data_IF_743019953276
#
_entry.id   IF_743019953276
#
_cell.length_a   1.000
_cell.length_b   1.000
_cell.length_c   1.000
_cell.angle_alpha   90.00
_cell.angle_beta   90.00
_cell.angle_gamma   90.00
#
_symmetry.space_group_name_H-M   'P 1'
#
loop_
_entity.id
_entity.type
_entity.pdbx_description
1 polymer ?
#
# COMPACT_ATOMS: atom_id res chain seq x y z
N UNK A 1 -27.69 27.24 -13.97
CA UNK A 1 -28.90 26.14 -13.93
C UNK A 1 -28.00 24.99 -13.61
N UNK A 2 -28.66 24.21 -12.73
CA UNK A 2 -28.35 23.00 -11.89
C UNK A 2 -27.22 21.94 -12.49
N UNK A 3 -26.10 21.99 -12.19
CA UNK A 3 -25.06 20.75 -11.90
C UNK A 3 -25.64 19.61 -11.15
N UNK A 4 -26.65 18.83 -11.99
CA UNK A 4 -26.88 17.90 -11.29
C UNK A 4 -26.14 16.91 -10.56
N UNK A 5 -25.54 16.11 -9.44
CA UNK A 5 -25.50 15.62 -8.79
C UNK A 5 -25.43 14.09 -9.69
N UNK A 6 -24.05 13.71 -10.68
CA UNK A 6 -23.55 12.78 -11.66
C UNK A 6 -24.08 11.29 -11.42
N UNK A 7 -25.08 11.33 -12.10
CA UNK A 7 -25.56 9.72 -12.23
C UNK A 7 -24.24 8.74 -12.33
N UNK A 8 -23.58 9.36 -13.24
CA UNK A 8 -22.09 8.71 -13.88
C UNK A 8 -21.00 8.21 -12.92
N UNK A 9 -20.87 9.60 -11.78
CA UNK A 9 -20.18 9.10 -10.22
C UNK A 9 -20.28 7.20 -10.00
N UNK A 10 -21.08 7.10 -9.55
CA UNK A 10 -21.19 5.64 -9.71
C UNK A 10 -21.01 4.52 -10.29
N UNK A 11 -21.21 4.74 -11.92
CA UNK A 11 -20.86 4.14 -12.67
C UNK A 11 -19.20 3.85 -12.79
N UNK A 12 -18.53 4.99 -12.78
CA UNK A 12 -17.16 5.39 -12.99
C UNK A 12 -16.43 4.41 -12.14
N UNK A 13 -17.02 4.48 -10.75
CA UNK A 13 -16.22 3.51 -9.52
C UNK A 13 -16.50 2.55 -9.81
N UNK A 14 -17.78 1.80 -9.85
CA UNK A 14 -17.55 0.46 -10.35
C UNK A 14 -17.01 0.01 -11.81
N UNK A 15 -16.85 0.65 -12.72
CA UNK A 15 -15.86 0.00 -13.85
C UNK A 15 -14.69 0.11 -13.14
N UNK A 16 -14.28 1.43 -12.50
CA UNK A 16 -12.56 1.04 -12.51
C UNK A 16 -12.23 0.14 -11.48
N UNK A 17 -13.43 -0.15 -10.51
CA UNK A 17 -13.11 -1.24 -9.37
C UNK A 17 -13.33 -2.50 -10.03
N UNK A 18 -13.86 -2.81 -11.42
CA UNK A 18 -14.18 -4.31 -12.32
C UNK A 18 -12.45 -4.02 -13.09
N UNK A 19 -11.92 -3.06 -13.67
CA UNK A 19 -11.20 -2.60 -14.58
C UNK A 19 -9.97 -3.09 -13.56
N UNK A 20 -9.77 -3.07 -12.71
CA UNK A 20 -8.55 -2.81 -11.26
C UNK A 20 -8.64 -4.79 -11.36
N UNK A 21 -10.11 -5.38 -11.34
CA UNK A 21 -10.06 -6.85 -10.76
C UNK A 21 -9.61 -7.02 -12.07
N UNK A 22 -10.05 -7.09 -13.29
CA UNK A 22 -9.40 -7.67 -14.42
C UNK A 22 -8.08 -7.64 -14.54
N UNK A 23 -7.47 -6.18 -14.40
CA UNK A 23 -6.04 -5.87 -14.78
C UNK A 23 -5.37 -6.45 -13.76
N UNK A 24 -5.85 -6.95 -12.22
CA UNK A 24 -5.23 -8.31 -11.69
C UNK A 24 -5.26 -9.50 -12.03
N UNK A 25 -5.75 -10.06 -12.48
CA UNK A 25 -6.34 -11.98 -13.00
C UNK A 25 -5.25 -11.20 -14.15
N UNK A 26 -5.06 -10.22 -14.79
CA UNK A 26 -4.58 -10.58 -16.32
C UNK A 26 -2.91 -10.63 -16.01
N UNK A 27 -2.75 -9.48 -15.16
CA UNK A 27 -1.16 -9.40 -14.98
C UNK A 27 -0.75 -10.30 -13.83
N UNK A 28 -1.59 -10.88 -12.99
CA UNK A 28 -1.52 -12.34 -12.80
C UNK A 28 -0.89 -13.06 -13.26
N UNK A 29 -1.41 -13.34 -14.31
CA UNK A 29 -1.52 -14.47 -15.41
C UNK A 29 -0.10 -14.17 -16.28
N UNK A 30 -0.28 -13.00 -16.76
CA UNK A 30 1.25 -12.70 -17.50
C UNK A 30 2.40 -12.91 -16.38
N UNK A 31 2.58 -12.99 -15.38
CA UNK A 31 3.56 -12.84 -14.15
C UNK A 31 3.87 -14.35 -13.97
N UNK A 32 2.92 -15.25 -14.00
CA UNK A 32 2.45 -16.39 -13.70
C UNK A 32 3.14 -17.26 -14.63
N UNK A 33 2.75 -17.00 -15.81
CA UNK A 33 3.33 -17.68 -16.91
C UNK A 33 4.96 -17.55 -17.02
N UNK A 34 5.39 -16.23 -17.52
CA UNK A 34 6.84 -16.16 -17.51
C UNK A 34 7.36 -16.95 -16.09
N UNK A 35 6.72 -16.83 -15.04
CA UNK A 35 7.46 -17.72 -14.10
C UNK A 35 7.13 -19.24 -14.13
N UNK A 36 6.36 -19.73 -14.19
CA UNK A 36 6.17 -20.92 -14.88
C UNK A 36 7.02 -21.32 -16.21
N UNK A 37 6.86 -20.69 -16.98
CA UNK A 37 8.07 -21.39 -18.14
C UNK A 37 9.59 -21.52 -17.89
N UNK A 38 9.53 -20.22 -17.13
CA UNK A 38 11.45 -20.24 -16.09
C UNK A 38 11.46 -21.75 -15.37
N UNK A 39 10.60 -21.39 -14.51
CA UNK A 39 10.56 -22.64 -13.72
C UNK A 39 10.74 -24.06 -14.11
N UNK A 40 9.73 -24.46 -15.55
CA UNK A 40 9.58 -25.44 -15.80
C UNK A 40 10.97 -25.63 -16.74
N UNK A 41 11.56 -24.98 -17.48
CA UNK A 41 13.12 -25.39 -17.90
C UNK A 41 14.04 -25.82 -17.06
N UNK A 42 14.01 -24.57 -15.84
CA UNK A 42 14.69 -25.14 -15.00
C UNK A 42 14.82 -26.35 -14.15
N UNK A 43 13.28 -27.01 -14.20
CA UNK A 43 13.07 -28.24 -13.22
C UNK A 43 13.01 -29.17 -14.33
N UNK A 44 12.88 -28.96 -15.63
CA UNK A 44 12.64 -30.29 -16.24
C UNK A 44 13.31 -31.54 -16.45
N UNK A 45 14.78 -31.40 -15.49
CA UNK A 45 16.01 -32.34 -15.96
C UNK A 45 15.69 -33.19 -14.49
N UNK A 46 15.10 -32.17 -13.37
CA UNK A 46 14.98 -32.70 -12.01
C UNK A 46 13.20 -33.22 -12.27
N UNK A 47 12.95 -33.01 -13.03
CA UNK A 47 10.77 -33.72 -13.10
C UNK A 47 10.79 -34.85 -13.44
N UNK A 48 11.62 -34.82 -14.73
CA UNK A 48 12.27 -36.11 -15.47
C UNK A 48 12.30 -37.15 -14.55
N UNK A 49 13.58 -36.91 -13.83
CA UNK A 49 14.44 -37.74 -12.89
C UNK A 49 13.11 -38.31 -11.77
N UNK A 50 12.08 -38.23 -11.76
CA UNK A 50 11.27 -38.67 -11.10
C UNK A 50 10.22 -39.87 -11.28
N UNK A 51 10.90 -41.35 -10.71
CA UNK A 51 10.55 -42.53 -11.01
C UNK A 51 8.87 -42.58 -11.23
N UNK A 52 7.81 -41.91 -10.65
CA UNK A 52 6.64 -41.83 -10.73
C UNK A 52 5.63 -40.59 -11.36
N UNK A 53 4.68 -41.30 -12.40
CA UNK A 53 3.99 -40.39 -13.05
C UNK A 53 2.63 -39.35 -11.97
N UNK A 54 2.74 -40.49 -10.15
CA UNK A 54 1.76 -39.93 -10.02
C UNK A 54 2.46 -38.78 -8.73
N UNK A 55 4.12 -38.27 -9.08
CA UNK A 55 4.35 -37.14 -8.59
C UNK A 55 4.72 -35.89 -9.71
N UNK A 56 5.01 -36.70 -11.01
CA UNK A 56 4.95 -35.97 -12.15
C UNK A 56 3.89 -34.91 -12.43
N UNK A 57 2.36 -35.83 -12.34
CA UNK A 57 1.56 -35.05 -12.72
C UNK A 57 0.82 -33.83 -11.74
N UNK A 58 1.02 -33.97 -10.36
CA UNK A 58 0.59 -33.11 -9.62
C UNK A 58 1.93 -31.91 -9.26
N UNK A 59 2.78 -32.16 -9.89
CA UNK A 59 3.71 -31.23 -9.59
C UNK A 59 3.82 -30.38 -11.10
N UNK A 60 3.58 -31.01 -12.41
CA UNK A 60 2.95 -30.37 -13.33
C UNK A 60 2.31 -29.40 -13.39
N UNK A 61 0.99 -30.11 -12.56
CA UNK A 61 -0.53 -28.98 -12.34
C UNK A 61 -0.03 -27.87 -11.76
N UNK A 62 0.46 -27.92 -10.65
CA UNK A 62 1.18 -26.98 -9.88
C UNK A 62 2.09 -26.18 -10.50
N UNK A 63 2.91 -26.16 -11.52
CA UNK A 63 3.81 -25.19 -12.24
C UNK A 63 2.50 -24.70 -13.37
N UNK A 64 2.09 -25.43 -13.91
CA UNK A 64 1.12 -24.56 -14.83
C UNK A 64 -0.15 -23.60 -14.12
N UNK A 65 -0.55 -24.00 -12.97
CA UNK A 65 -1.60 -23.34 -12.41
C UNK A 65 -0.32 -22.32 -11.07
N UNK A 66 0.75 -21.83 -11.55
CA UNK A 66 1.37 -20.82 -10.25
C UNK A 66 0.70 -19.68 -10.39
N UNK A 67 0.20 -19.30 -11.67
CA UNK A 67 -0.34 -18.11 -11.90
C UNK A 67 -1.57 -17.52 -10.82
N UNK A 68 -2.50 -18.85 -10.60
CA UNK A 68 -3.40 -18.60 -9.45
C UNK A 68 -3.24 -18.95 -8.19
N UNK A 69 -1.84 -20.00 -8.21
CA UNK A 69 -1.53 -20.59 -6.73
C UNK A 69 -0.40 -19.96 -6.10
N UNK A 70 0.59 -18.69 -6.80
CA UNK A 70 1.47 -17.89 -5.99
C UNK A 70 1.24 -16.66 -6.22
N UNK A 71 0.89 -16.45 -7.69
CA UNK A 71 0.75 -15.00 -7.86
C UNK A 71 -0.07 -14.08 -7.97
N UNK A 72 -1.08 -14.55 -8.44
CA UNK A 72 -3.09 -14.36 -7.84
C UNK A 72 -2.79 -13.58 -5.85
N UNK A 73 -2.58 -14.25 -5.34
CA UNK A 73 -2.60 -14.09 -3.71
C UNK A 73 -1.79 -13.35 -3.23
N UNK A 74 -0.71 -13.46 -3.94
CA UNK A 74 0.61 -12.55 -3.54
C UNK A 74 -0.11 -11.14 -3.63
N UNK A 75 -0.34 -10.84 -5.23
CA UNK A 75 -0.66 -9.55 -5.99
C UNK A 75 -2.20 -9.24 -5.02
N UNK A 76 -3.09 -10.16 -4.93
CA UNK A 76 -4.11 -9.51 -3.58
C UNK A 76 -3.38 -9.22 -2.18
N UNK A 77 -3.03 -9.62 -2.37
CA UNK A 77 -2.31 -9.43 -0.44
C UNK A 77 -1.76 -8.34 -0.22
N UNK A 78 -1.02 -7.55 -1.62
CA UNK A 78 0.03 -6.17 -2.00
C UNK A 78 -1.35 -5.54 -1.90
N UNK A 79 -2.52 -5.69 -2.85
CA UNK A 79 -3.32 -4.80 -3.32
C UNK A 79 -4.19 -4.47 -2.20
N UNK A 80 -4.70 -5.84 -1.13
CA UNK A 80 -5.25 -5.65 0.04
C UNK A 80 -4.80 -4.91 1.14
N UNK A 81 -3.55 -4.33 1.16
CA UNK A 81 -2.70 -3.50 2.15
C UNK A 81 -3.18 -1.84 1.32
N UNK A 82 -3.40 -1.75 0.34
CA UNK A 82 -3.41 -0.48 -0.22
C UNK A 82 -5.19 0.12 -0.34
N UNK A 83 -6.31 -0.59 -0.54
CA UNK A 83 -7.30 -0.39 -1.20
C UNK A 83 -8.03 -1.70 -0.36
N UNK A 84 -9.24 -0.71 0.13
CA UNK A 84 -10.45 -1.92 0.69
C UNK A 84 -11.07 -2.56 -0.17
N UNK A 85 -10.61 -4.35 0.08
CA UNK A 85 -11.35 -4.88 -1.75
C UNK A 85 -12.33 -5.78 -0.49
N UNK A 86 -13.43 -5.79 -1.61
CA UNK A 86 -13.86 -6.93 -0.81
C UNK A 86 -14.05 -8.43 -1.44
N UNK A 87 -13.25 -9.21 -0.29
CA UNK A 87 -12.84 -11.10 -0.77
C UNK A 87 -13.25 -11.61 -1.52
N UNK A 88 -14.49 -11.99 -1.41
CA UNK A 88 -15.19 -13.01 -2.58
C UNK A 88 -15.38 -12.54 -4.03
N UNK A 89 -15.58 -11.41 -4.23
CA UNK A 89 -16.08 -10.63 -5.21
C UNK A 89 -14.68 -10.02 -5.99
N UNK A 90 -13.53 -9.84 -5.49
CA UNK A 90 -12.28 -9.70 -6.10
C UNK A 90 -11.37 -11.05 -6.26
N UNK A 91 -11.53 -11.79 -5.36
CA UNK A 91 -10.86 -13.28 -5.55
C UNK A 91 -11.13 -14.29 -6.43
N UNK A 92 -12.74 -14.26 -6.46
CA UNK A 92 -13.33 -14.59 -7.77
C UNK A 92 -13.49 -14.55 -9.18
N UNK A 93 -13.52 -12.96 -8.55
CA UNK A 93 -13.39 -12.04 -10.58
C UNK A 93 -12.12 -11.80 -10.90
N UNK A 94 -10.93 -11.95 -10.17
CA UNK A 94 -9.56 -11.70 -10.44
C UNK A 94 -9.06 -13.34 -11.35
N UNK A 95 -9.60 -14.42 -10.66
CA UNK A 95 -9.75 -15.27 -11.15
C UNK A 95 -10.27 -16.04 -12.36
N UNK A 96 -11.37 -15.61 -12.19
CA UNK A 96 -12.62 -15.73 -13.23
C UNK A 96 -11.81 -15.02 -14.56
N UNK A 97 -11.36 -13.74 -14.30
CA UNK A 97 -11.15 -12.78 -15.48
C UNK A 97 -9.96 -13.71 -16.03
N UNK A 98 -8.43 -13.96 -15.52
CA UNK A 98 -7.51 -14.81 -15.48
C UNK A 98 -8.02 -16.30 -16.20
N UNK A 99 -8.67 -16.71 -15.58
CA UNK A 99 -8.90 -18.04 -16.36
C UNK A 99 -9.94 -18.32 -18.01
N UNK A 100 -10.65 -16.81 -17.73
CA UNK A 100 -11.12 -16.84 -19.04
C UNK A 100 -10.08 -16.27 -20.04
N UNK A 101 -8.66 -15.43 -19.89
CA UNK A 101 -7.89 -15.30 -20.46
C UNK A 101 -7.14 -16.90 -21.36
N UNK A 102 -6.95 -17.40 -20.25
CA UNK A 102 -5.99 -18.79 -20.57
C UNK A 102 -7.08 -19.65 -21.37
N UNK A 103 -8.42 -19.49 -21.57
CA UNK A 103 -9.29 -20.24 -21.96
C UNK A 103 -9.00 -19.45 -23.61
N UNK A 104 -8.97 -18.40 -23.68
CA UNK A 104 -9.13 -17.87 -24.86
C UNK A 104 -7.85 -18.15 -25.46
N UNK A 105 -6.08 -17.99 -24.70
CA UNK A 105 -5.60 -18.17 -25.19
C UNK A 105 -5.28 -20.05 -25.73
N UNK A 106 -5.32 -20.81 -25.01
CA UNK A 106 -5.60 -22.12 -25.39
C UNK A 106 -6.68 -23.04 -26.63
N UNK A 107 -7.84 -21.86 -26.46
CA UNK A 107 -8.97 -21.94 -27.98
C UNK A 107 -8.08 -21.32 -28.95
N UNK A 108 -6.99 -20.43 -29.22
CA UNK A 108 -6.55 -19.77 -30.04
C UNK A 108 -5.03 -20.54 -30.52
N UNK A 109 -4.44 -21.50 -29.27
CA UNK A 109 -3.44 -22.41 -29.63
C UNK A 109 -3.95 -23.35 -30.40
N UNK A 110 -5.23 -24.24 -29.56
CA UNK A 110 -5.37 -25.80 -30.22
C UNK A 110 -6.78 -25.83 -30.79
N UNK A 111 -7.16 -24.76 -30.70
CA UNK A 111 -8.98 -24.67 -31.01
C UNK A 111 -9.81 -25.73 -30.45
N UNK A 112 -10.85 -25.97 -31.26
CA UNK A 112 -11.64 -26.82 -30.41
C UNK A 112 -11.36 -28.80 -30.06
N UNK A 113 -10.45 -28.78 -30.48
CA UNK A 113 -9.53 -30.32 -29.92
C UNK A 113 -9.07 -30.25 -28.76
N UNK A 114 -8.56 -28.86 -28.36
CA UNK A 114 -9.04 -28.86 -27.24
C UNK A 114 -9.35 -28.62 -25.52
N UNK A 115 -10.69 -28.70 -26.18
CA UNK A 115 -11.77 -28.31 -25.50
C UNK A 115 -12.39 -29.78 -25.19
N UNK A 116 -12.17 -30.19 -25.95
CA UNK A 116 -12.79 -31.76 -26.23
C UNK A 116 -12.07 -33.13 -25.60
N UNK A 117 -10.74 -33.00 -25.62
CA UNK A 117 -9.95 -34.14 -25.03
C UNK A 117 -8.87 -33.34 -24.22
N UNK A 118 -9.62 -33.93 -23.15
CA UNK A 118 -9.03 -33.79 -21.39
C UNK A 118 -9.71 -34.22 -20.25
N UNK A 119 -10.81 -34.88 -20.44
CA UNK A 119 -11.48 -35.12 -18.62
C UNK A 119 -10.70 -36.29 -18.12
N UNK A 120 -9.77 -35.95 -17.76
CA UNK A 120 -8.88 -37.40 -17.06
C UNK A 120 -8.64 -36.69 -15.57
N UNK A 121 -7.43 -37.07 -15.02
CA UNK A 121 -7.42 -37.05 -13.07
C UNK A 121 -6.75 -35.44 -13.31
N UNK A 122 -5.59 -35.31 -14.35
CA UNK A 122 -4.99 -33.93 -14.55
C UNK A 122 -5.84 -32.37 -14.43
N UNK A 123 -7.10 -33.08 -15.45
CA UNK A 123 -8.05 -31.70 -15.24
C UNK A 123 -8.78 -31.77 -14.47
N UNK A 124 -9.34 -32.55 -13.39
CA UNK A 124 -10.03 -32.83 -11.91
C UNK A 124 -8.67 -31.90 -11.16
N UNK A 125 -7.69 -32.49 -11.01
CA UNK A 125 -6.21 -31.74 -10.18
C UNK A 125 -6.38 -30.39 -10.44
N UNK A 126 -6.70 -29.46 -11.95
CA UNK A 126 -6.50 -28.01 -12.46
C UNK A 126 -7.51 -27.66 -12.11
N UNK A 127 -8.78 -27.93 -11.91
CA UNK A 127 -9.94 -27.46 -11.54
C UNK A 127 -10.06 -27.27 -9.68
N UNK A 128 -9.44 -28.30 -9.17
CA UNK A 128 -8.90 -28.15 -7.62
C UNK A 128 -8.21 -27.27 -7.03
N UNK A 129 -7.09 -27.13 -8.11
CA UNK A 129 -5.87 -25.95 -7.84
C UNK A 129 -6.42 -24.80 -8.19
N UNK A 130 -7.58 -24.50 -9.14
CA UNK A 130 -8.02 -23.19 -9.55
C UNK A 130 -8.87 -22.29 -8.50
N UNK A 131 -9.89 -23.75 -7.81
CA UNK A 131 -10.49 -23.60 -6.30
C UNK A 131 -10.01 -23.12 -5.51
N UNK A 132 -8.78 -23.57 -5.15
CA UNK A 132 -7.50 -23.86 -4.25
C UNK A 132 -6.85 -22.48 -4.22
N UNK A 133 -6.37 -21.95 -5.12
CA UNK A 133 -6.16 -20.77 -5.62
C UNK A 133 -6.98 -19.31 -5.18
N UNK A 134 -7.95 -19.38 -5.88
CA UNK A 134 -9.59 -18.62 -5.18
C UNK A 134 -9.19 -18.77 -3.62
N UNK A 135 -9.34 -19.57 -2.55
CA UNK A 135 -9.49 -19.70 -1.66
C UNK A 135 -7.93 -18.85 -1.12
N UNK A 136 -7.14 -19.70 -1.49
CA UNK A 136 -5.66 -18.74 -1.15
C UNK A 136 -5.66 -17.51 -1.48
N UNK A 137 -6.07 -16.60 -2.69
CA UNK A 137 -6.65 -15.55 -2.83
C UNK A 137 -7.31 -14.75 -2.07
N UNK A 138 -8.67 -15.27 -1.70
CA UNK A 138 -9.72 -14.86 -0.27
C UNK A 138 -8.81 -15.00 1.00
N UNK A 139 -7.82 -15.83 1.58
CA UNK A 139 -7.32 -15.74 2.89
C UNK A 139 -5.90 -14.86 2.77
N UNK A 140 -5.39 -14.72 1.50
CA UNK A 140 -4.82 -13.36 1.34
C UNK A 140 -5.19 -12.24 1.68
N UNK A 141 -6.02 -11.86 0.75
CA UNK A 141 -7.04 -10.47 0.90
C UNK A 141 -6.91 -9.96 2.40
N UNK A 142 -7.92 -11.18 3.19
CA UNK A 142 -8.18 -11.08 4.49
C UNK A 142 -6.94 -10.81 5.53
N UNK A 143 -5.90 -11.52 5.29
CA UNK A 143 -4.94 -11.19 5.85
C UNK A 143 -3.79 -10.13 5.80
N UNK A 144 -3.94 -9.70 3.86
CA UNK A 144 -3.51 -8.29 3.72
C UNK A 144 -4.58 -7.21 4.88
N UNK A 145 -5.24 -7.15 4.63
CA UNK A 145 -6.96 -6.08 5.34
C UNK A 145 -6.22 -6.33 6.84
N UNK A 146 -5.94 -7.31 7.91
CA UNK A 146 -5.36 -7.48 8.95
C UNK A 146 -4.63 -6.66 9.48
N UNK A 147 -3.23 -6.86 8.53
CA UNK A 147 -2.33 -6.16 8.16
C UNK A 147 -2.49 -5.04 7.75
N UNK A 148 -3.03 -4.40 7.41
CA UNK A 148 -3.66 -2.67 7.11
C UNK A 148 -4.11 -2.04 8.57
N UNK A 149 -5.03 -2.91 9.08
CA UNK A 149 -6.17 -2.24 10.11
C UNK A 149 -4.84 -2.24 11.22
N UNK A 150 -3.91 -3.02 11.38
CA UNK A 150 -2.46 -2.79 12.21
C UNK A 150 -1.84 -1.65 12.43
N UNK A 151 -1.65 -1.60 10.84
CA UNK A 151 -1.25 -0.45 10.07
C UNK A 151 -1.77 1.37 10.35
N UNK A 152 -2.48 1.22 10.45
CA UNK A 152 -4.03 2.07 10.63
C UNK A 152 -3.90 2.51 11.89
N UNK A 153 -3.89 1.35 12.77
CA UNK A 153 -3.90 1.67 14.57
C UNK A 153 -2.59 2.33 15.23
N UNK A 154 -1.12 1.34 14.32
CA UNK A 154 -0.55 2.48 15.11
C UNK A 154 0.00 3.50 14.51
N UNK A 155 -0.49 4.12 13.42
CA UNK A 155 -0.33 5.41 12.48
C UNK A 155 -1.25 6.29 13.93
N UNK A 156 -2.36 5.85 14.15
CA UNK A 156 -3.57 6.62 14.95
C UNK A 156 -3.05 6.79 16.43
N UNK A 157 -2.01 5.12 16.96
CA UNK A 157 -1.52 5.53 18.08
C UNK A 157 -0.49 6.80 18.06
N UNK A 158 0.43 6.94 16.82
CA UNK A 158 1.32 8.10 16.78
C UNK A 158 1.22 9.22 16.78
N UNK A 159 -0.14 9.38 16.35
CA UNK A 159 -1.04 10.60 15.65
C UNK A 159 -1.36 11.03 17.17
N UNK A 160 -1.87 10.22 18.19
CA UNK A 160 -2.41 10.33 19.64
C UNK A 160 -1.50 10.94 20.76
N UNK A 161 -0.47 10.08 20.37
CA UNK A 161 0.81 10.39 21.06
C UNK A 161 1.39 11.87 20.80
N UNK A 162 1.71 12.16 19.76
CA UNK A 162 1.58 13.61 19.42
C UNK A 162 1.08 14.77 19.54
N UNK A 163 -0.54 14.02 19.37
CA UNK A 163 -1.39 15.41 20.68
C UNK A 163 -1.26 15.26 21.75
N UNK A 164 -1.22 14.40 22.54
CA UNK A 164 -0.81 14.57 23.59
C UNK A 164 0.43 15.46 24.34
N UNK A 165 1.34 14.97 23.52
CA UNK A 165 2.52 16.06 23.44
C UNK A 165 2.43 17.50 23.58
N UNK A 166 1.95 17.76 22.26
CA UNK A 166 1.18 19.05 21.94
C UNK A 166 0.38 19.83 23.00
N UNK A 167 -0.43 19.16 23.69
CA UNK A 167 -1.55 19.18 24.43
C UNK A 167 -0.78 19.79 25.83
N UNK A 168 0.30 19.09 26.18
CA UNK A 168 1.42 19.25 27.33
C UNK A 168 2.11 20.21 27.10
N UNK A 169 2.76 20.55 26.07
CA UNK A 169 3.31 21.96 25.78
C UNK A 169 2.25 23.04 25.63
N UNK A 170 1.37 22.84 25.25
CA UNK A 170 -0.02 24.33 25.62
C UNK A 170 -0.05 24.33 27.10
N UNK A 171 -0.67 23.46 27.57
CA UNK A 171 -0.67 22.89 29.40
C UNK A 171 0.30 23.80 29.60
N UNK A 172 1.44 23.70 29.28
CA UNK A 172 2.83 24.21 30.00
C UNK A 172 2.94 25.82 29.75
N UNK A 173 2.63 25.69 28.47
CA UNK A 173 2.45 27.60 28.34
C UNK A 173 1.96 28.05 28.72
N UNK A 174 -0.02 28.21 28.72
CA UNK A 174 -0.96 28.22 29.52
C UNK A 174 -0.09 28.81 31.18
N UNK A 175 0.62 27.59 31.53
CA UNK A 175 0.55 27.95 33.35
C UNK A 175 2.27 28.45 33.80
N UNK A 176 2.82 28.65 32.19
CA UNK A 176 3.94 29.81 32.03
C UNK A 176 3.51 31.29 32.08
N UNK A 177 2.61 31.56 30.48
CA UNK A 177 1.85 32.81 31.05
C UNK A 177 1.00 33.71 32.38
N UNK A 178 0.36 32.21 32.83
CA UNK A 178 -0.62 32.41 34.07
C UNK A 178 0.73 32.92 35.58
N UNK A 179 1.73 32.59 35.21
CA UNK A 179 3.11 32.85 36.53
C UNK A 179 3.83 33.86 35.86
N UNK A 180 3.36 34.75 34.59
CA UNK A 180 3.71 36.03 34.41
C UNK A 180 3.13 37.04 34.50
N UNK A 181 2.05 36.73 34.20
CA UNK A 181 0.82 37.72 35.01
C UNK A 181 0.14 37.46 36.54
N UNK A 182 0.48 36.61 37.46
CA UNK A 182 0.58 36.62 38.86
C UNK A 182 1.87 37.60 39.50
N UNK A 183 3.32 37.73 38.38
CA UNK A 183 4.28 38.43 39.09
C UNK A 183 4.22 39.40 38.29
N UNK A 184 3.26 40.33 37.17
CA UNK A 184 2.52 41.43 36.69
C UNK A 184 1.40 42.20 37.68
N UNK A 185 0.86 41.69 37.98
CA UNK A 185 -0.08 42.09 38.79
C UNK A 185 -0.21 41.90 40.38
N UNK A 186 1.10 41.23 40.95
CA UNK A 186 1.75 41.44 41.99
C UNK A 186 3.08 42.98 42.05
N UNK A 187 3.73 43.01 40.99
CA UNK A 187 4.39 43.74 40.64
C UNK A 187 3.32 45.40 40.46
N UNK A 188 2.46 44.98 39.70
CA UNK A 188 1.37 45.98 39.33
C UNK A 188 0.35 46.81 41.68
N UNK A 189 0.30 45.54 42.29
CA UNK A 189 0.23 45.81 43.47
C UNK A 189 1.39 46.72 44.38
N UNK A 190 2.41 46.29 44.05
CA UNK A 190 3.87 46.71 44.91
C UNK A 190 4.17 48.12 44.31
N UNK A 191 3.20 49.13 44.34
CA UNK A 191 3.91 50.62 43.83
C UNK A 191 3.76 51.40 45.21
N UNK A 192 4.85 51.52 45.72
CA UNK A 192 5.23 53.14 46.53
C UNK A 192 5.89 53.81 45.71
N UNK A 193 5.07 55.37 45.34
CA UNK A 193 6.12 56.09 44.56
C UNK A 193 6.97 56.38 45.51
N UNK A 194 8.16 57.19 44.70
CA UNK A 194 9.03 58.05 45.13
C UNK A 194 9.70 58.65 44.00
N UNK A 195 9.81 59.56 43.58
CA UNK A 195 10.18 60.77 42.98
C UNK A 195 11.85 60.98 43.96
N UNK A 196 12.94 61.35 43.15
CA UNK A 196 13.51 62.29 43.18
C UNK A 196 14.70 62.82 41.80
N UNK A 197 14.89 63.86 41.08
CA UNK A 197 15.57 64.22 40.14
C UNK A 197 17.00 63.75 39.59
N UNK A 198 17.12 63.68 38.10
CA UNK A 198 18.79 63.34 37.57
C UNK A 198 19.77 65.03 37.68
N UNK A 199 20.65 64.97 37.76
CA UNK A 199 21.36 64.58 36.07
C UNK A 199 22.55 64.45 35.88
N UNK A 200 23.06 64.13 34.63
CA UNK A 200 24.11 63.86 33.50
C UNK A 200 24.93 63.26 33.55
N UNK A 201 25.29 62.67 32.57
CA UNK A 201 26.68 63.45 31.43
C UNK A 201 26.36 62.00 29.97
N UNK A 202 26.43 62.08 28.94
CA UNK A 202 27.29 61.54 28.12
C UNK A 202 26.60 60.61 26.88
N UNK A 203 26.18 61.42 25.80
CA UNK A 203 26.08 60.78 24.71
C UNK A 203 27.49 60.94 23.64
N UNK A 204 27.33 60.31 22.73
CA UNK A 204 26.91 59.11 21.85
C UNK A 204 28.08 58.74 21.43
N UNK A 205 27.65 57.57 20.43
CA UNK A 205 28.27 57.02 19.51
C UNK A 205 28.07 55.33 19.13
N UNK A 206 27.11 55.54 18.03
CA UNK A 206 27.08 54.37 16.97
C UNK A 206 27.49 55.27 16.04
N UNK A 207 27.76 54.72 14.49
CA UNK A 207 27.52 53.30 14.16
C UNK A 207 28.28 52.68 13.44
N UNK A 208 27.80 51.50 12.08
CA UNK A 208 28.12 50.97 11.11
C UNK A 208 29.09 49.86 11.38
N UNK A 209 28.82 48.51 10.44
CA UNK A 209 28.22 48.30 9.41
C UNK A 209 28.93 46.72 8.89
N UNK A 210 27.36 47.00 7.70
CA UNK A 210 28.02 45.89 6.51
C UNK A 210 27.86 44.33 6.93
N UNK A 211 27.10 43.84 6.06
CA UNK A 211 27.08 42.69 5.24
C UNK A 211 27.17 40.89 5.50
N UNK A 212 26.34 40.48 5.35
CA UNK A 212 25.97 39.47 4.62
C UNK A 212 26.66 39.53 3.07
N UNK A 213 26.26 38.28 2.37
CA UNK A 213 26.44 36.58 2.38
C UNK A 213 27.66 36.68 0.86
N UNK A 214 27.87 35.80 -0.11
CA UNK A 214 27.65 34.04 0.34
C UNK A 214 28.60 33.24 -0.33
N UNK A 215 28.38 32.03 -0.14
CA UNK A 215 29.69 31.25 -0.32
C UNK A 215 28.73 29.84 -0.92
N UNK A 216 28.44 29.44 -1.94
CA UNK A 216 27.96 28.58 -2.51
C UNK A 216 28.87 27.24 -2.38
N UNK A 217 29.12 25.98 -2.96
CA UNK A 217 29.74 25.49 -3.06
C UNK A 217 28.94 24.06 -3.45
N UNK A 218 28.46 24.13 -4.49
CA UNK A 218 28.95 22.68 -5.74
C UNK A 218 28.99 21.37 -5.38
N UNK A 219 27.74 21.20 -6.14
CA UNK A 219 27.78 19.50 -6.79
C UNK A 219 29.03 18.89 -7.08
N UNK A 220 29.40 17.93 -7.15
CA UNK A 220 30.28 16.84 -7.04
C UNK A 220 29.33 15.65 -8.42
N UNK A 221 29.08 15.41 -9.38
CA UNK A 221 28.89 14.18 -10.02
C UNK A 221 30.08 13.02 -10.40
N UNK A 222 29.39 11.91 -10.80
CA UNK A 222 29.61 10.91 -11.63
C UNK A 222 30.51 9.56 -10.50
N UNK A 223 29.74 8.65 -10.19
CA UNK A 223 30.40 7.35 -11.69
C UNK A 223 29.03 6.43 -12.19
#
# INVERSE_FOLDING_TARGET
>A
MSSKPSVLEPLRVRVRRFQFIVGLGFLSLVVGAMLSVSLALRLHARVNALPSDFLRIPVAVVLENLWVLAVLPALCYGAARIVALRTWTTAVGAAVSGGVFVIALNFVRDGFDGLATGWGFASALRVVAFVGGILLSARAIRAGRAAAEKGSAEAEAKAAARKSEYDEFLKAAEAGGARLEQREGSAAAEAPATFQETPAVGEPSAPEGSASPPGEVSKTPAA
#
